data_IF_052538999994
#
_entry.id   IF_052538999994
#
_cell.length_a   1.000
_cell.length_b   1.000
_cell.length_c   1.000
_cell.angle_alpha   90.00
_cell.angle_beta   90.00
_cell.angle_gamma   90.00
#
_symmetry.space_group_name_H-M   'P 1'
#
loop_
_entity.id
_entity.type
_entity.pdbx_description
1 polymer ?
#
# COMPACT_ATOMS: atom_id res chain seq x y z
N UNK A 1 -10.34 8.69 -4.40
CA UNK A 1 -9.87 7.16 -3.31
C UNK A 1 -10.78 6.51 -2.53
N UNK A 2 -11.75 5.94 -2.58
CA UNK A 2 -13.02 5.58 -2.27
C UNK A 2 -13.27 3.85 -2.08
N UNK A 3 -13.96 4.17 -1.31
CA UNK A 3 -14.66 1.87 -0.83
C UNK A 3 -15.84 2.39 -1.02
N UNK A 4 -16.40 0.86 -1.30
CA UNK A 4 -17.83 0.91 -1.54
C UNK A 4 -18.47 1.55 -0.37
N UNK A 5 -18.48 1.14 0.78
CA UNK A 5 -18.93 1.93 1.86
C UNK A 5 -18.67 3.24 2.14
N UNK A 6 -18.15 3.66 1.48
CA UNK A 6 -17.81 5.28 2.10
C UNK A 6 -17.09 5.60 0.55
N UNK A 7 -17.80 6.11 -0.68
CA UNK A 7 -17.10 6.40 -1.86
C UNK A 7 -16.68 7.22 -1.88
N UNK A 8 -16.91 8.86 -0.74
CA UNK A 8 -16.46 9.91 -0.76
C UNK A 8 -14.98 10.32 -1.07
N UNK A 9 -14.12 11.02 -1.89
CA UNK A 9 -12.53 10.70 -1.67
C UNK A 9 -12.68 11.86 -0.61
N UNK A 10 -11.26 10.96 0.29
CA UNK A 10 -10.67 11.59 1.41
C UNK A 10 -11.41 11.74 2.63
N UNK A 11 -12.31 11.09 2.56
CA UNK A 11 -13.52 10.34 3.52
C UNK A 11 -12.61 10.36 5.22
N UNK A 12 -12.21 9.45 4.79
CA UNK A 12 -11.21 9.07 5.86
C UNK A 12 -10.10 9.88 6.08
N UNK A 13 -9.19 10.64 5.30
CA UNK A 13 -8.25 11.64 5.93
C UNK A 13 -9.14 12.84 6.75
N UNK A 14 -10.06 13.30 6.22
CA UNK A 14 -10.98 14.41 6.94
C UNK A 14 -11.40 13.50 8.29
N UNK A 15 -11.82 12.49 8.42
CA UNK A 15 -12.45 11.96 9.70
C UNK A 15 -11.37 11.63 10.51
N UNK A 16 -10.13 11.18 10.10
CA UNK A 16 -8.84 11.03 11.07
C UNK A 16 -8.43 12.63 11.30
N UNK A 17 -8.31 13.55 10.92
CA UNK A 17 -7.69 14.69 11.06
C UNK A 17 -8.64 15.14 12.33
N UNK A 18 -10.12 15.58 11.94
CA UNK A 18 -11.28 15.71 12.76
C UNK A 18 -10.60 15.34 14.44
N UNK A 19 -10.49 13.70 14.24
CA UNK A 19 -10.45 13.40 15.92
C UNK A 19 -8.87 13.62 15.96
N UNK A 20 -8.00 14.23 15.83
CA UNK A 20 -6.76 14.60 16.24
C UNK A 20 -5.45 13.79 15.55
N UNK A 21 -5.70 12.73 14.55
CA UNK A 21 -5.28 11.16 14.57
C UNK A 21 -4.54 11.42 13.11
N UNK A 22 -3.56 10.92 12.68
CA UNK A 22 -2.91 10.81 11.32
C UNK A 22 -2.93 9.58 10.91
N UNK A 23 -2.76 9.06 9.07
CA UNK A 23 -2.77 7.98 8.61
C UNK A 23 -1.07 8.10 8.05
N UNK A 24 -0.90 7.10 7.27
CA UNK A 24 0.30 7.06 6.39
C UNK A 24 -0.04 5.88 5.37
N UNK A 25 0.63 5.46 4.27
CA UNK A 25 0.80 4.32 3.80
C UNK A 25 2.59 3.88 2.96
N UNK A 26 2.92 2.50 2.56
CA UNK A 26 4.44 2.34 2.43
C UNK A 26 4.41 1.58 1.69
N UNK A 27 5.12 0.85 0.42
CA UNK A 27 5.67 -0.29 -0.21
C UNK A 27 7.58 -0.41 -0.03
N UNK A 28 7.35 -1.77 0.73
CA UNK A 28 8.51 -2.61 0.56
C UNK A 28 8.56 -3.45 0.03
N UNK A 29 9.78 -4.07 -0.66
CA UNK A 29 9.71 -5.14 -1.71
C UNK A 29 9.06 -6.30 -1.10
N UNK A 30 9.27 -6.86 -0.10
CA UNK A 30 8.37 -7.73 0.44
C UNK A 30 6.99 -7.71 1.85
N UNK A 31 7.22 -6.09 2.23
CA UNK A 31 6.36 -6.12 2.96
C UNK A 31 5.96 -4.29 3.05
N UNK A 32 4.77 -3.77 3.82
CA UNK A 32 4.13 -2.18 3.61
C UNK A 32 5.08 -2.17 5.21
N UNK A 33 6.31 -0.88 4.89
CA UNK A 33 7.26 -0.05 6.46
C UNK A 33 6.60 1.43 6.04
N UNK A 34 6.92 2.22 7.45
CA UNK A 34 6.44 3.23 7.14
C UNK A 34 7.26 3.74 7.47
N UNK A 35 8.23 4.99 6.78
CA UNK A 35 8.94 6.05 6.98
C UNK A 35 9.05 7.48 6.29
N UNK A 36 9.25 8.08 6.39
CA UNK A 36 9.75 9.70 5.88
C UNK A 36 10.33 9.83 5.08
N UNK A 37 10.70 9.84 3.30
CA UNK A 37 11.66 9.98 2.76
C UNK A 37 12.21 11.25 2.76
N UNK A 38 13.26 11.74 3.40
CA UNK A 38 14.63 12.22 3.35
C UNK A 38 15.34 11.76 1.94
N UNK A 39 16.31 12.57 1.08
CA UNK A 39 16.89 12.28 0.04
C UNK A 39 18.02 12.03 0.77
N UNK A 40 17.91 9.99 0.02
CA UNK A 40 18.67 9.40 1.10
C UNK A 40 19.59 8.72 0.20
N UNK A 41 20.34 8.50 0.42
CA UNK A 41 21.50 7.76 -0.59
C UNK A 41 21.25 6.36 -0.54
N UNK A 42 20.44 5.50 0.74
CA UNK A 42 19.82 4.29 0.85
C UNK A 42 18.82 4.08 -0.28
N UNK A 43 18.25 4.69 -1.21
CA UNK A 43 17.56 4.66 -2.35
C UNK A 43 18.11 4.34 -3.67
N UNK A 44 19.66 5.67 -3.58
CA UNK A 44 20.28 5.48 -4.84
C UNK A 44 21.02 3.80 -4.83
N UNK A 45 21.45 3.84 -3.57
CA UNK A 45 22.32 2.44 -3.58
C UNK A 45 21.41 1.12 -3.52
N UNK A 46 20.04 0.98 -3.17
CA UNK A 46 18.94 0.04 -3.51
C UNK A 46 18.98 0.18 -5.00
N UNK A 47 18.69 1.38 -6.13
CA UNK A 47 19.05 0.69 -7.37
C UNK A 47 20.18 0.60 -8.36
N UNK A 48 21.21 0.76 -7.18
CA UNK A 48 22.72 0.37 -8.04
C UNK A 48 22.30 -0.61 -8.11
N UNK A 49 22.24 -1.41 -6.67
CA UNK A 49 22.49 -2.76 -6.40
C UNK A 49 21.24 -3.85 -7.02
N UNK A 50 19.60 -3.40 -7.29
CA UNK A 50 19.02 -3.70 -8.20
C UNK A 50 19.35 -3.86 -9.99
N UNK A 51 20.03 -3.05 -10.07
CA UNK A 51 20.91 -3.42 -11.53
C UNK A 51 22.18 -3.85 -10.98
N UNK A 52 22.41 -4.20 -10.60
CA UNK A 52 23.31 -5.70 -10.41
C UNK A 52 22.80 -7.24 -10.28
N UNK A 53 21.06 -7.40 -10.16
CA UNK A 53 20.88 -8.16 -10.24
C UNK A 53 20.47 -9.00 -11.83
N UNK A 54 20.90 -10.68 -11.73
CA UNK A 54 20.49 -11.32 -12.44
C UNK A 54 19.55 -10.63 -13.60
N UNK A 55 19.80 -11.24 -14.73
CA UNK A 55 17.99 -11.03 -15.72
C UNK A 55 16.83 -11.97 -15.18
N UNK A 56 15.69 -11.49 -15.51
CA UNK A 56 14.63 -11.76 -14.95
C UNK A 56 14.14 -12.29 -13.48
N UNK A 57 15.31 -11.46 -12.54
CA UNK A 57 15.13 -11.58 -11.05
C UNK A 57 14.15 -10.59 -10.64
N UNK A 58 13.42 -11.01 -9.67
CA UNK A 58 12.45 -9.55 -9.18
C UNK A 58 13.26 -8.61 -8.67
N UNK A 59 14.49 -8.97 -7.63
CA UNK A 59 15.01 -7.38 -7.97
C UNK A 59 15.68 -6.31 -8.75
N UNK A 60 15.93 -6.83 -10.07
CA UNK A 60 15.88 -6.36 -10.81
C UNK A 60 15.13 -5.23 -11.36
N UNK A 61 13.66 -5.17 -11.24
CA UNK A 61 12.48 -4.08 -11.01
C UNK A 61 12.65 -2.96 -10.63
N UNK A 62 12.03 -1.97 -11.18
CA UNK A 62 11.97 -0.77 -10.92
C UNK A 62 10.33 -0.76 -9.55
N UNK A 63 10.67 -0.64 -8.72
CA UNK A 63 9.67 -1.38 -7.58
C UNK A 63 8.53 -0.07 -7.15
N UNK A 64 8.98 1.02 -7.30
CA UNK A 64 8.38 2.08 -6.66
C UNK A 64 7.41 3.08 -7.94
N UNK A 65 7.82 2.76 -9.02
CA UNK A 65 7.11 3.09 -10.01
C UNK A 65 7.75 5.20 -10.46
N UNK A 66 7.08 5.26 -11.49
CA UNK A 66 7.02 7.04 -11.66
C UNK A 66 5.95 7.39 -12.70
N UNK A 67 5.79 8.40 -13.14
CA UNK A 67 4.71 8.35 -14.23
C UNK A 67 5.15 7.97 -15.01
N UNK A 68 6.46 7.76 -16.45
CA UNK A 68 5.85 7.28 -17.33
C UNK A 68 6.42 5.62 -16.74
N UNK A 69 6.30 5.06 -15.82
CA UNK A 69 5.81 3.60 -15.77
C UNK A 69 4.46 3.24 -15.07
N UNK A 70 3.59 4.50 -14.68
CA UNK A 70 2.47 4.27 -13.87
C UNK A 70 1.84 4.96 -15.14
N UNK A 71 2.01 5.74 -15.86
CA UNK A 71 0.92 6.97 -16.79
C UNK A 71 1.72 6.64 -17.94
N UNK A 72 2.46 7.51 -18.66
CA UNK A 72 2.72 7.39 -20.08
C UNK A 72 3.36 5.87 -21.09
N UNK A 73 3.79 5.53 -20.07
CA UNK A 73 4.27 3.83 -21.06
C UNK A 73 2.51 2.90 -21.21
N UNK A 74 2.04 2.93 -20.04
CA UNK A 74 0.51 2.10 -19.95
C UNK A 74 -0.22 2.45 -20.90
N UNK A 75 -0.22 4.01 -21.21
CA UNK A 75 -1.69 4.80 -21.83
C UNK A 75 -0.90 4.19 -23.62
N UNK A 76 0.27 4.64 -24.05
CA UNK A 76 0.92 4.26 -25.18
C UNK A 76 0.47 3.06 -25.53
N UNK A 77 0.75 2.00 -24.47
CA UNK A 77 0.21 0.44 -24.81
C UNK A 77 -1.05 -0.09 -24.90
N UNK A 78 -1.95 0.41 -24.48
CA UNK A 78 -3.45 0.26 -24.41
C UNK A 78 -3.83 -0.09 -22.90
N UNK A 79 -2.89 -0.23 -22.02
CA UNK A 79 -3.00 -1.03 -20.87
C UNK A 79 -3.83 -0.06 -19.86
N UNK A 80 -5.06 -0.50 -19.37
CA UNK A 80 -6.09 -0.29 -18.11
C UNK A 80 -5.24 -0.69 -16.90
N UNK A 81 -4.52 0.91 -16.18
CA UNK A 81 -4.25 0.65 -15.41
C UNK A 81 -4.99 0.60 -14.04
N UNK A 82 -6.44 0.81 -14.25
CA UNK A 82 -7.28 0.90 -13.17
C UNK A 82 -7.86 -0.47 -13.14
N UNK A 83 -7.85 -1.58 -13.95
CA UNK A 83 -8.26 -3.03 -14.05
C UNK A 83 -6.92 -3.80 -13.59
N UNK A 84 -5.76 -3.46 -13.60
CA UNK A 84 -4.36 -3.86 -13.44
C UNK A 84 -4.73 -3.88 -12.41
N UNK A 85 -4.82 -2.74 -11.37
CA UNK A 85 -4.71 -2.63 -9.79
C UNK A 85 -6.23 -3.33 -9.10
N UNK A 86 -6.96 -3.63 -9.69
CA UNK A 86 -8.27 -4.27 -9.34
C UNK A 86 -7.57 -5.79 -9.40
N UNK A 87 -7.27 -6.25 -10.52
CA UNK A 87 -6.69 -7.38 -10.62
C UNK A 87 -5.69 -7.94 -9.19
N UNK A 88 -4.42 -6.73 -9.02
CA UNK A 88 -3.52 -7.06 -8.43
C UNK A 88 -3.98 -6.94 -7.05
N UNK A 89 -5.01 -5.95 -6.79
CA UNK A 89 -5.39 -6.31 -5.13
C UNK A 89 -6.15 -7.48 -4.89
N UNK A 90 -6.80 -7.98 -5.81
CA UNK A 90 -7.80 -9.57 -5.59
C UNK A 90 -6.68 -10.25 -5.98
N UNK A 91 -5.22 -10.36 -6.54
CA UNK A 91 -4.32 -11.29 -6.10
C UNK A 91 -4.02 -11.48 -4.80
N UNK A 92 -3.27 -10.09 -4.61
CA UNK A 92 -2.62 -10.09 -3.39
C UNK A 92 -2.46 -9.40 -2.08
N UNK A 93 -4.31 -8.92 -2.02
CA UNK A 93 -4.65 -8.30 -0.82
C UNK A 93 -5.61 -9.54 -0.32
N UNK A 94 -5.07 -11.12 0.07
CA UNK A 94 -5.49 -11.56 0.77
C UNK A 94 -5.83 -12.18 2.67
N UNK A 95 -6.61 -12.01 3.03
CA UNK A 95 -6.53 -12.43 4.59
C UNK A 95 -5.61 -13.05 5.10
N UNK A 96 -5.28 -13.95 4.83
CA UNK A 96 -3.78 -15.34 4.61
C UNK A 96 -2.96 -14.56 4.81
N UNK A 97 -2.71 -13.36 4.28
CA UNK A 97 -1.03 -13.01 4.14
C UNK A 97 -0.54 -11.57 4.99
N UNK A 98 -2.22 -11.07 5.34
CA UNK A 98 -2.67 -9.62 6.50
C UNK A 98 -2.53 -10.16 8.18
N UNK A 99 -1.87 -8.86 8.46
CA UNK A 99 -1.55 -8.72 10.29
C UNK A 99 -2.61 -7.84 10.45
N UNK A 100 -2.79 -7.60 11.59
CA UNK A 100 -3.44 -6.49 11.95
C UNK A 100 -3.15 -6.42 13.24
N UNK A 101 -2.75 -5.21 13.98
CA UNK A 101 -2.70 -4.94 14.83
C UNK A 101 -3.50 -3.76 15.57
N UNK A 102 -4.28 -3.55 16.57
CA UNK A 102 -4.92 -2.46 16.87
C UNK A 102 -4.41 -2.13 18.99
N UNK A 103 -4.13 -0.90 19.20
CA UNK A 103 -4.37 -0.15 20.22
C UNK A 103 -5.26 0.38 20.83
N UNK A 104 -5.76 0.45 21.99
CA UNK A 104 -6.98 0.99 22.86
C UNK A 104 -6.76 0.95 24.01
N UNK A 105 -7.24 2.17 25.06
CA UNK A 105 -7.43 2.32 26.67
C UNK A 105 -8.37 1.42 26.73
N UNK A 106 -9.51 0.01 26.05
CA UNK A 106 -10.67 -0.23 25.77
C UNK A 106 -10.07 -1.70 26.25
N UNK A 107 -11.27 -2.48 27.15
CA UNK A 107 -10.73 -3.87 27.64
C UNK A 107 -10.67 -4.77 25.95
N UNK A 108 -9.94 -5.76 26.40
CA UNK A 108 -9.34 -6.45 25.29
C UNK A 108 -10.47 -7.29 24.54
N UNK A 109 -11.63 -7.51 25.42
CA UNK A 109 -12.66 -8.39 25.09
C UNK A 109 -13.43 -7.73 23.95
N UNK A 110 -13.67 -6.12 24.27
CA UNK A 110 -14.24 -4.94 23.42
C UNK A 110 -13.30 -5.21 21.76
N UNK A 111 -12.05 -5.21 22.43
CA UNK A 111 -11.16 -5.09 20.83
C UNK A 111 -11.31 -6.54 20.04
N UNK A 112 -11.52 -7.34 20.55
CA UNK A 112 -11.55 -8.87 20.01
C UNK A 112 -13.15 -8.86 19.71
N UNK A 113 -14.44 -8.41 20.05
CA UNK A 113 -15.20 -8.04 19.17
C UNK A 113 -15.44 -7.10 18.24
N UNK A 114 -14.52 -6.44 18.30
CA UNK A 114 -14.16 -5.06 17.22
C UNK A 114 -13.41 -5.68 16.02
N UNK A 115 -12.67 -6.41 16.11
CA UNK A 115 -11.58 -6.80 15.08
C UNK A 115 -12.09 -7.87 14.62
N UNK A 116 -12.98 -8.75 15.38
CA UNK A 116 -13.62 -9.91 13.99
C UNK A 116 -14.84 -9.36 13.27
N UNK A 117 -15.78 -8.10 14.10
CA UNK A 117 -16.47 -7.22 13.46
C UNK A 117 -15.66 -6.89 11.66
N UNK A 118 -14.74 -6.06 11.85
CA UNK A 118 -13.65 -5.82 10.84
C UNK A 118 -13.15 -6.57 9.95
N UNK A 119 -12.99 -8.16 10.13
CA UNK A 119 -12.42 -9.27 9.36
C UNK A 119 -13.48 -9.45 8.64
N UNK A 120 -14.68 -9.54 8.65
CA UNK A 120 -16.05 -10.22 8.22
C UNK A 120 -16.88 -9.41 7.40
N UNK A 121 -16.70 -7.78 7.56
CA UNK A 121 -17.17 -7.38 6.72
C UNK A 121 -15.82 -6.88 5.31
#
# INVERSE_FOLDING_TARGET
MGSEKYPDENSFDMFIKKHGGSDNASTDCERVKFQMSMPSDTYRKAQLLSSMSKDNHPMGKFMWGNTESIKTKPSLNGINVYERLGDFREKNYSSHYMTLVVQSQGRVIVLRNLMILVTQS
#
